data_IF_846997146496
#
_entry.id   IF_846997146496
#
_cell.length_a   1.000
_cell.length_b   1.000
_cell.length_c   1.000
_cell.angle_alpha   90.00
_cell.angle_beta   90.00
_cell.angle_gamma   90.00
#
_symmetry.space_group_name_H-M   'P 1'
#
loop_
_entity.id
_entity.type
_entity.pdbx_description
1 polymer ?
#
# COMPACT_ATOMS: atom_id res chain seq x y z
N UNK A 1 -18.22 21.80 -3.31
CA UNK A 1 -16.58 22.80 -3.43
C UNK A 1 -16.00 22.26 -1.98
N UNK A 2 -14.79 22.22 -1.99
CA UNK A 2 -13.65 21.71 -0.89
C UNK A 2 -13.31 22.82 -0.66
N UNK A 3 -13.07 23.54 0.43
CA UNK A 3 -12.71 24.57 0.16
C UNK A 3 -10.96 24.01 0.76
N UNK A 4 -10.50 25.40 -0.15
CA UNK A 4 -8.69 24.86 -0.35
C UNK A 4 -8.71 25.91 0.61
N UNK A 5 -8.62 25.18 2.19
CA UNK A 5 -7.75 26.30 3.16
C UNK A 5 -6.35 26.09 2.98
N UNK A 6 -5.80 26.46 2.21
CA UNK A 6 -4.22 26.40 1.96
C UNK A 6 -3.40 26.48 3.75
N UNK A 7 -2.67 25.59 3.13
CA UNK A 7 -2.08 24.81 4.94
C UNK A 7 -1.78 26.65 5.18
N UNK A 8 -1.48 26.50 6.26
CA UNK A 8 -0.75 28.07 7.65
C UNK A 8 0.37 27.72 6.94
N UNK A 9 1.22 29.14 6.59
CA UNK A 9 2.76 29.55 6.40
C UNK A 9 3.65 28.72 7.58
N UNK A 10 3.53 28.50 8.99
CA UNK A 10 3.84 27.91 10.11
C UNK A 10 3.66 26.30 9.94
N UNK A 11 2.53 26.00 9.47
CA UNK A 11 2.41 24.36 9.75
C UNK A 11 3.15 23.92 8.30
N UNK A 12 3.89 24.87 6.79
CA UNK A 12 4.55 24.65 5.81
C UNK A 12 5.77 24.56 6.62
N UNK A 13 6.12 25.80 7.33
CA UNK A 13 7.70 25.71 7.55
C UNK A 13 8.16 24.75 8.41
N UNK A 14 7.45 24.05 9.35
CA UNK A 14 7.26 23.00 10.26
C UNK A 14 7.69 21.90 9.39
N UNK A 15 7.17 22.02 8.48
CA UNK A 15 6.99 20.37 7.79
C UNK A 15 8.45 20.44 7.04
N UNK A 16 8.90 21.44 6.57
CA UNK A 16 10.66 21.96 5.81
C UNK A 16 11.78 21.68 6.87
N UNK A 17 11.08 22.47 8.21
CA UNK A 17 12.27 21.97 9.18
C UNK A 17 12.31 20.34 9.45
N UNK A 18 11.01 20.15 9.87
CA UNK A 18 11.08 18.23 9.76
C UNK A 18 11.92 17.52 9.01
N UNK A 19 11.83 17.69 8.01
CA UNK A 19 11.95 17.17 6.76
C UNK A 19 13.36 17.32 6.72
N UNK A 20 14.29 18.65 6.75
CA UNK A 20 15.36 19.03 7.49
C UNK A 20 16.32 18.45 8.17
N UNK A 21 15.61 17.88 9.33
CA UNK A 21 16.26 17.06 10.59
C UNK A 21 16.38 15.48 10.28
N UNK A 22 15.60 15.00 9.68
CA UNK A 22 15.17 13.70 8.78
C UNK A 22 16.25 12.92 8.02
N UNK A 23 17.06 13.91 7.35
CA UNK A 23 17.97 13.87 6.27
C UNK A 23 17.35 12.71 5.31
N UNK A 24 16.31 12.36 5.14
CA UNK A 24 15.81 11.88 4.02
C UNK A 24 15.15 12.71 2.80
N UNK A 25 15.21 11.84 1.92
CA UNK A 25 14.97 13.00 0.67
C UNK A 25 13.28 12.38 0.43
N UNK A 26 13.21 14.18 -0.28
CA UNK A 26 11.76 14.33 -0.62
C UNK A 26 10.92 13.36 -1.05
N UNK A 27 11.09 12.85 -2.14
CA UNK A 27 10.77 11.65 -2.39
C UNK A 27 10.14 10.20 -1.99
N UNK A 28 11.10 10.09 -1.01
CA UNK A 28 10.92 8.97 0.16
C UNK A 28 10.07 9.33 1.14
N UNK A 29 9.92 10.57 1.85
CA UNK A 29 8.50 11.67 2.22
C UNK A 29 7.36 11.16 1.58
N UNK A 30 7.62 11.33 0.27
CA UNK A 30 6.05 11.65 -0.13
C UNK A 30 6.06 10.01 -1.26
N UNK A 31 6.38 9.75 -1.18
CA UNK A 31 6.54 7.63 -1.36
C UNK A 31 5.79 7.22 0.64
N UNK A 32 6.26 7.22 1.38
CA UNK A 32 5.35 7.31 2.69
C UNK A 32 4.06 7.79 2.61
N UNK A 33 3.70 8.89 3.08
CA UNK A 33 2.74 9.86 2.83
C UNK A 33 1.67 9.23 1.86
N UNK A 34 2.10 9.03 0.25
CA UNK A 34 1.32 8.22 -0.73
C UNK A 34 0.65 6.99 -0.21
N UNK A 35 1.61 5.94 0.36
CA UNK A 35 1.34 4.69 0.75
C UNK A 35 0.41 4.71 2.15
N UNK A 36 0.83 5.70 2.95
CA UNK A 36 0.30 5.78 4.75
C UNK A 36 -1.34 6.49 3.83
N UNK A 37 -1.43 7.25 2.59
CA UNK A 37 -3.23 7.63 2.70
C UNK A 37 -3.96 6.52 1.98
N UNK A 38 -3.20 5.75 1.19
CA UNK A 38 -4.06 4.23 0.59
C UNK A 38 -3.83 3.28 1.39
N UNK A 39 -3.14 2.56 2.27
CA UNK A 39 -3.66 1.90 3.47
C UNK A 39 -3.14 1.74 4.59
N UNK A 40 -2.74 2.78 4.91
CA UNK A 40 -3.30 3.25 6.21
C UNK A 40 -1.66 2.94 6.94
N UNK A 41 -0.50 2.26 6.22
CA UNK A 41 0.43 1.32 7.34
C UNK A 41 1.71 2.35 6.88
N UNK A 42 2.57 2.45 7.53
CA UNK A 42 4.06 3.06 7.40
C UNK A 42 4.82 2.06 7.15
N UNK A 43 4.64 0.99 7.67
CA UNK A 43 5.73 -0.54 7.70
C UNK A 43 6.07 -0.29 6.29
N UNK A 44 6.98 -1.40 5.39
CA UNK A 44 7.31 -1.50 4.04
C UNK A 44 6.18 -2.71 4.04
N UNK A 45 4.99 -3.09 3.21
CA UNK A 45 3.84 -4.17 2.64
C UNK A 45 4.74 -5.21 2.39
N UNK A 46 4.58 -6.26 2.47
CA UNK A 46 5.05 -7.23 1.63
C UNK A 46 5.21 -7.20 -0.03
N UNK A 47 6.28 -7.06 -0.50
CA UNK A 47 6.42 -7.14 -1.99
C UNK A 47 5.27 -7.82 -2.82
N UNK A 48 4.00 -7.05 -3.29
CA UNK A 48 3.13 -7.70 -4.29
C UNK A 48 3.84 -8.90 -5.44
N UNK A 49 4.16 -9.95 -4.68
CA UNK A 49 4.86 -11.14 -5.30
C UNK A 49 4.37 -11.36 -6.47
N UNK A 50 4.86 -12.46 -7.18
CA UNK A 50 4.52 -12.64 -8.67
C UNK A 50 3.19 -13.04 -8.18
N UNK A 51 2.70 -13.15 -9.91
CA UNK A 51 1.09 -13.36 -9.75
C UNK A 51 1.19 -15.36 -9.15
N UNK A 52 0.04 -15.85 -8.56
CA UNK A 52 0.07 -16.74 -8.10
C UNK A 52 -0.51 -17.76 -9.16
N UNK A 53 0.22 -18.70 -9.41
CA UNK A 53 0.94 -19.91 -10.58
C UNK A 53 -0.91 -20.67 -10.74
N UNK A 54 -1.83 -20.49 -9.67
CA UNK A 54 -3.21 -21.12 -9.69
C UNK A 54 -4.05 -19.63 -9.21
N UNK A 55 -4.79 -19.80 -10.25
CA UNK A 55 -5.78 -18.44 -9.92
C UNK A 55 -6.83 -19.12 -8.58
N UNK A 56 -7.50 -17.84 -8.19
CA UNK A 56 -8.29 -18.34 -6.82
C UNK A 56 -9.61 -19.41 -7.29
N UNK A 57 -9.88 -19.30 -8.81
CA UNK A 57 -10.73 -20.11 -9.33
C UNK A 57 -10.22 -21.89 -9.15
N UNK A 58 -8.80 -21.67 -10.05
CA UNK A 58 -8.46 -23.12 -10.08
C UNK A 58 -8.13 -23.96 -8.83
N UNK A 59 -7.70 -23.17 -7.80
CA UNK A 59 -7.72 -23.24 -5.89
C UNK A 59 -9.18 -23.88 -5.69
N UNK A 60 -10.00 -23.31 -6.02
CA UNK A 60 -11.55 -23.76 -5.95
C UNK A 60 -11.65 -25.18 -6.25
N UNK A 61 -11.35 -25.37 -7.54
CA UNK A 61 -11.43 -26.19 -8.43
C UNK A 61 -11.06 -27.82 -8.29
N UNK A 62 -9.79 -27.44 -7.48
CA UNK A 62 -9.03 -28.39 -7.26
C UNK A 62 -9.85 -29.94 -6.60
N UNK A 63 -10.39 -29.02 -5.19
CA UNK A 63 -10.92 -30.43 -4.28
C UNK A 63 -11.97 -31.11 -5.26
N UNK A 64 -12.63 -30.27 -6.01
CA UNK A 64 -13.86 -30.65 -6.96
C UNK A 64 -13.82 -31.63 -7.69
N UNK A 65 -12.20 -31.44 -8.56
CA UNK A 65 -11.70 -32.62 -9.37
C UNK A 65 -11.73 -33.68 -8.57
N UNK A 66 -10.78 -33.40 -7.68
CA UNK A 66 -10.68 -34.55 -6.67
C UNK A 66 -11.77 -35.62 -6.23
N UNK A 67 -12.45 -35.44 -5.87
CA UNK A 67 -13.98 -35.53 -5.64
C UNK A 67 -14.38 -36.75 -6.55
N UNK A 68 -14.66 -35.87 -7.87
CA UNK A 68 -14.45 -36.63 -9.03
C UNK A 68 -13.86 -37.76 -9.23
N UNK A 69 -12.31 -37.55 -9.11
CA UNK A 69 -11.39 -38.96 -9.40
C UNK A 69 -11.79 -39.63 -8.33
N UNK A 70 -12.16 -39.34 -7.33
CA UNK A 70 -12.09 -40.17 -5.78
C UNK A 70 -13.66 -41.22 -6.09
N UNK A 71 -14.67 -40.95 -7.19
CA UNK A 71 -15.51 -41.37 -7.16
C UNK A 71 -17.14 -41.15 -6.09
N UNK A 72 -16.96 -39.84 -5.12
CA UNK A 72 -17.78 -39.69 -4.51
C UNK A 72 -19.07 -38.48 -5.20
#
# INVERSE_FOLDING_TARGET
MVSTKELSKDTRNKIVDLHQQLGVKKSTVGAIIRKWKTYKITDNPPRSGAPRKISPRGVKMIPRTVEKFKGV
#
